data_IF_203393384448
#
_entry.id   IF_203393384448
#
_cell.length_a   1.000
_cell.length_b   1.000
_cell.length_c   1.000
_cell.angle_alpha   90.00
_cell.angle_beta   90.00
_cell.angle_gamma   90.00
#
_symmetry.space_group_name_H-M   'P 1'
#
loop_
_entity.id
_entity.type
_entity.pdbx_description
1 polymer ?
#
# COMPACT_ATOMS: atom_id res chain seq x y z
N UNK A 1 1.70 -39.61 63.75
CA UNK A 1 2.77 -39.77 62.25
C UNK A 1 1.84 -38.96 61.22
N UNK A 2 0.51 -37.67 61.44
CA UNK A 2 -0.11 -37.28 60.66
C UNK A 2 0.20 -36.29 59.92
N UNK A 3 1.07 -35.20 60.86
CA UNK A 3 1.96 -33.80 60.42
C UNK A 3 3.00 -34.14 59.68
N UNK A 4 3.72 -35.03 59.49
CA UNK A 4 4.51 -35.33 58.69
C UNK A 4 4.14 -35.06 56.96
N UNK A 5 2.45 -35.73 56.75
CA UNK A 5 2.37 -36.14 55.78
C UNK A 5 1.84 -34.43 55.05
N UNK A 6 1.01 -33.66 55.62
CA UNK A 6 0.57 -32.51 55.31
C UNK A 6 1.56 -31.60 54.93
N UNK A 7 3.10 -31.83 55.73
CA UNK A 7 4.27 -30.91 55.44
C UNK A 7 4.80 -31.31 53.94
N UNK A 8 5.27 -32.32 54.04
CA UNK A 8 5.62 -33.02 52.23
C UNK A 8 4.59 -32.60 51.38
N UNK A 9 3.41 -32.51 51.81
CA UNK A 9 1.95 -32.37 50.36
C UNK A 9 2.05 -31.06 50.24
N UNK A 10 2.52 -30.08 51.08
CA UNK A 10 2.07 -28.55 51.14
C UNK A 10 3.81 -28.27 49.79
N UNK A 11 4.88 -28.74 50.68
CA UNK A 11 5.84 -28.59 49.15
C UNK A 11 6.11 -29.17 48.30
N UNK A 12 5.18 -30.02 47.66
CA UNK A 12 4.74 -30.71 46.27
C UNK A 12 3.80 -30.41 45.70
N UNK A 13 2.92 -29.43 46.51
CA UNK A 13 1.50 -28.90 45.61
C UNK A 13 2.27 -27.58 45.49
N UNK A 14 3.30 -26.52 46.73
CA UNK A 14 3.24 -25.65 46.37
C UNK A 14 4.12 -24.68 44.41
N UNK A 15 4.39 -25.51 44.28
CA UNK A 15 5.41 -24.60 43.00
C UNK A 15 4.04 -25.25 41.96
N UNK A 16 2.97 -26.08 41.85
CA UNK A 16 2.04 -26.51 40.94
C UNK A 16 0.81 -25.21 40.85
N UNK A 17 0.83 -24.41 42.36
CA UNK A 17 -0.12 -23.22 42.31
C UNK A 17 0.28 -22.02 41.34
N UNK A 18 -0.38 -22.50 40.10
CA UNK A 18 -0.31 -21.56 38.99
C UNK A 18 -0.92 -20.08 39.67
N UNK A 19 0.16 -19.24 40.39
CA UNK A 19 0.00 -17.69 40.89
C UNK A 19 -1.39 -17.30 39.55
N UNK A 20 -2.10 -16.74 39.89
CA UNK A 20 -2.95 -16.14 39.22
C UNK A 20 -2.57 -14.38 38.94
N UNK A 21 -1.46 -14.13 39.33
CA UNK A 21 -1.11 -13.03 39.34
C UNK A 21 -0.09 -12.20 38.25
N UNK A 22 -0.71 -12.44 37.10
CA UNK A 22 -0.09 -12.39 36.18
C UNK A 22 -0.48 -10.52 35.59
N UNK A 23 0.30 -9.77 36.60
CA UNK A 23 0.39 -8.25 36.93
C UNK A 23 1.09 -7.63 35.93
N UNK A 24 1.63 -8.63 35.12
CA UNK A 24 2.57 -7.69 33.89
C UNK A 24 2.72 -8.67 32.58
N UNK A 25 1.77 -9.26 32.34
CA UNK A 25 1.27 -9.49 30.77
C UNK A 25 0.98 -8.05 30.30
N UNK A 26 2.03 -6.72 30.45
CA UNK A 26 1.98 -5.88 28.73
C UNK A 26 1.55 -7.06 27.76
N UNK A 27 0.97 -7.12 27.00
CA UNK A 27 0.43 -7.19 25.48
C UNK A 27 1.24 -6.00 25.51
N UNK A 28 2.59 -5.93 25.01
CA UNK A 28 3.34 -5.68 24.12
C UNK A 28 2.64 -5.50 22.78
N UNK A 29 1.51 -4.83 22.55
CA UNK A 29 0.80 -4.66 21.39
C UNK A 29 2.34 -4.02 20.70
N UNK A 30 2.48 -4.89 20.04
CA UNK A 30 3.63 -4.66 19.23
C UNK A 30 3.58 -3.61 18.70
N UNK A 31 4.14 -2.10 18.96
CA UNK A 31 3.38 -0.70 17.98
C UNK A 31 3.61 -1.40 16.96
N UNK A 32 2.93 -1.22 16.33
CA UNK A 32 2.25 -1.77 14.64
C UNK A 32 3.61 -0.71 14.45
N UNK A 33 4.22 -1.72 13.69
CA UNK A 33 5.82 -0.63 12.73
C UNK A 33 5.11 -0.34 11.43
N UNK A 34 3.54 0.66 11.96
CA UNK A 34 3.22 1.83 10.81
C UNK A 34 4.90 2.30 10.39
N UNK A 35 5.47 0.98 9.55
CA UNK A 35 6.34 2.10 8.17
C UNK A 35 4.93 2.37 7.93
N UNK A 36 4.65 3.53 7.74
CA UNK A 36 3.50 4.52 6.98
C UNK A 36 4.35 4.73 5.66
N UNK A 37 4.56 3.71 4.76
CA UNK A 37 4.93 4.01 3.79
C UNK A 37 3.78 5.14 3.50
N UNK A 38 4.03 6.63 3.08
CA UNK A 38 3.41 7.66 3.24
C UNK A 38 2.63 7.26 1.67
N UNK A 39 1.44 7.31 2.14
CA UNK A 39 0.36 6.75 0.76
C UNK A 39 0.23 8.48 0.19
N UNK A 40 0.77 8.08 -1.26
CA UNK A 40 0.53 9.54 -1.95
C UNK A 40 -0.93 9.67 -2.55
N UNK A 41 -1.36 10.60 -2.18
CA UNK A 41 -2.90 11.11 -2.43
C UNK A 41 -3.21 11.90 -3.30
N UNK A 42 -4.08 12.21 -4.26
CA UNK A 42 -4.86 13.25 -5.29
C UNK A 42 -3.44 13.04 -6.16
N UNK A 43 -4.32 13.51 -7.64
CA UNK A 43 -4.19 13.25 -8.81
C UNK A 43 -2.71 14.14 -9.22
N UNK A 44 -2.27 15.08 -8.90
CA UNK A 44 -0.77 15.54 -8.61
C UNK A 44 0.23 14.57 -8.41
N UNK A 45 -0.38 13.90 -7.18
CA UNK A 45 1.53 13.09 -6.88
C UNK A 45 0.77 11.44 -7.86
N UNK A 46 -0.08 11.57 -9.07
CA UNK A 46 -0.22 10.22 -9.47
C UNK A 46 0.94 9.46 -10.03
N UNK A 47 1.33 8.48 -9.69
CA UNK A 47 2.72 7.40 -10.14
C UNK A 47 2.57 8.25 -11.51
N UNK A 48 4.15 7.79 -12.01
CA UNK A 48 4.37 7.80 -13.55
C UNK A 48 3.73 6.53 -14.46
N UNK A 49 3.05 7.32 -15.37
CA UNK A 49 1.95 6.14 -16.22
C UNK A 49 3.04 5.76 -17.06
N UNK A 50 3.16 4.83 -18.53
CA UNK A 50 3.08 4.38 -19.58
C UNK A 50 1.76 4.23 -20.53
N UNK A 51 1.52 5.28 -21.36
CA UNK A 51 0.56 5.43 -22.27
C UNK A 51 0.92 4.80 -23.41
N UNK A 52 -0.42 4.52 -24.33
CA UNK A 52 -0.69 4.20 -25.93
C UNK A 52 -0.61 5.39 -26.43
N UNK A 53 0.13 5.98 -27.32
CA UNK A 53 -0.67 7.03 -28.46
C UNK A 53 -1.10 6.36 -29.22
N UNK A 54 -2.38 6.98 -29.16
CA UNK A 54 -3.20 7.00 -30.63
C UNK A 54 -3.35 7.31 -31.82
N UNK A 55 -1.98 7.46 -32.10
CA UNK A 55 -1.72 7.64 -33.54
C UNK A 55 -0.79 7.10 -34.08
N UNK A 56 0.24 6.42 -33.49
CA UNK A 56 1.50 6.00 -33.88
C UNK A 56 1.36 4.52 -32.95
N UNK A 57 0.82 4.11 -31.91
CA UNK A 57 0.79 3.02 -31.29
C UNK A 57 2.07 3.17 -30.26
N UNK A 58 3.09 4.06 -29.98
CA UNK A 58 4.32 3.98 -29.43
C UNK A 58 4.02 4.30 -28.21
N UNK A 59 4.99 3.52 -26.95
CA UNK A 59 4.78 4.27 -25.90
C UNK A 59 4.78 5.46 -25.48
N UNK A 60 4.25 5.70 -24.62
CA UNK A 60 4.21 7.52 -23.91
C UNK A 60 4.86 7.25 -22.81
N UNK A 61 5.89 8.13 -22.25
CA UNK A 61 5.91 7.56 -20.16
C UNK A 61 5.68 9.08 -20.03
N UNK A 62 4.75 9.61 -19.02
CA UNK A 62 4.40 10.26 -18.46
C UNK A 62 5.14 10.53 -17.09
N UNK A 63 5.71 11.51 -16.32
CA UNK A 63 6.71 11.36 -15.46
C UNK A 63 5.80 11.80 -13.76
N UNK A 64 5.03 12.98 -14.13
CA UNK A 64 4.03 12.95 -13.06
C UNK A 64 2.36 13.24 -13.77
N UNK A 65 1.52 13.32 -12.81
CA UNK A 65 -0.11 13.09 -13.15
C UNK A 65 -0.17 15.35 -13.88
N UNK A 66 0.52 15.99 -13.32
CA UNK A 66 0.37 17.15 -13.83
C UNK A 66 1.31 17.64 -15.11
N UNK A 67 1.99 17.14 -15.70
CA UNK A 67 3.19 16.54 -17.25
C UNK A 67 2.28 16.65 -18.25
N UNK A 68 2.57 17.39 -19.12
CA UNK A 68 1.98 16.98 -20.57
C UNK A 68 2.57 15.96 -20.94
N UNK A 69 1.96 15.34 -22.05
CA UNK A 69 1.92 14.22 -22.46
C UNK A 69 2.23 13.85 -24.19
N UNK A 70 3.28 13.99 -24.09
CA UNK A 70 4.00 14.02 -25.33
C UNK A 70 4.21 12.66 -26.05
N UNK A 71 3.69 12.24 -27.37
CA UNK A 71 4.47 11.09 -27.65
C UNK A 71 6.11 11.18 -28.41
N UNK A 72 6.70 10.46 -27.75
CA UNK A 72 8.50 10.94 -28.86
C UNK A 72 8.77 10.15 -30.19
N UNK A 73 8.08 9.78 -30.59
CA UNK A 73 7.89 8.99 -31.77
C UNK A 73 7.19 10.31 -33.12
N UNK A 74 5.98 10.24 -32.94
CA UNK A 74 5.10 11.06 -33.51
C UNK A 74 4.84 12.54 -33.42
N UNK A 75 5.46 12.95 -32.25
CA UNK A 75 5.34 14.57 -31.77
C UNK A 75 3.81 14.97 -31.60
N UNK A 76 2.69 14.18 -31.02
CA UNK A 76 1.33 14.35 -31.20
C UNK A 76 1.52 14.98 -29.19
N UNK A 77 1.02 15.66 -29.03
CA UNK A 77 0.81 16.80 -27.57
C UNK A 77 -0.47 16.01 -27.38
N UNK A 78 -0.90 15.88 -25.26
CA UNK A 78 -1.97 15.67 -24.95
C UNK A 78 -1.60 16.11 -24.13
N UNK A 79 -2.87 16.92 -23.74
CA UNK A 79 -3.14 17.61 -22.15
C UNK A 79 -3.42 16.59 -21.08
N UNK A 80 -3.43 16.84 -19.95
CA UNK A 80 -3.69 16.11 -18.53
C UNK A 80 -4.99 15.50 -18.52
N UNK A 81 -5.70 16.13 -18.79
CA UNK A 81 -7.22 16.12 -19.33
C UNK A 81 -7.63 14.91 -20.46
N UNK A 82 -6.81 14.63 -21.15
CA UNK A 82 -7.04 13.79 -22.39
C UNK A 82 -6.46 12.10 -22.17
N UNK A 83 -5.91 12.44 -20.33
CA UNK A 83 -5.50 11.31 -19.59
C UNK A 83 -6.31 9.66 -19.83
N UNK A 84 -7.57 10.11 -19.64
CA UNK A 84 -8.84 9.09 -19.92
C UNK A 84 -9.08 8.69 -20.88
N UNK A 85 -9.04 9.25 -22.04
CA UNK A 85 -8.80 8.99 -23.47
C UNK A 85 -7.74 7.92 -23.88
N UNK A 86 -6.79 7.90 -23.49
CA UNK A 86 -5.63 7.44 -23.47
C UNK A 86 -5.93 5.77 -22.86
N UNK A 87 -5.23 4.93 -23.76
CA UNK A 87 -5.05 3.10 -23.22
C UNK A 87 -3.88 3.64 -22.49
N UNK A 88 -3.88 3.14 -20.77
CA UNK A 88 -2.86 3.47 -19.75
C UNK A 88 -2.23 2.15 -19.87
N UNK A 89 -1.49 1.59 -20.43
CA UNK A 89 -0.22 0.01 -20.29
C UNK A 89 0.06 0.15 -19.20
N UNK A 90 0.65 0.86 -18.43
CA UNK A 90 1.08 0.31 -16.67
C UNK A 90 1.25 2.15 -15.85
N UNK A 91 1.22 1.65 -14.67
CA UNK A 91 1.75 2.92 -13.96
C UNK A 91 2.72 2.27 -13.11
N UNK A 92 4.08 3.14 -12.92
CA UNK A 92 5.26 2.81 -12.07
C UNK A 92 5.37 3.13 -10.87
N UNK A 93 6.06 2.65 -10.33
CA UNK A 93 6.36 2.86 -8.78
C UNK A 93 7.23 4.23 -8.65
N UNK A 94 7.04 5.24 -7.75
CA UNK A 94 8.31 6.31 -7.90
C UNK A 94 9.35 6.19 -7.01
N UNK A 95 9.43 4.96 -6.05
CA UNK A 95 10.32 4.12 -4.97
C UNK A 95 11.27 3.67 -6.00
N UNK A 96 10.40 2.40 -6.39
CA UNK A 96 11.59 1.32 -6.53
C UNK A 96 11.49 0.81 -8.44
N UNK A 97 10.67 1.42 -9.01
CA UNK A 97 10.51 1.70 -10.52
C UNK A 97 9.63 -0.16 -11.05
N UNK A 98 8.95 -0.53 -10.20
CA UNK A 98 8.35 -1.61 -10.27
C UNK A 98 7.18 -1.21 -10.77
N UNK A 99 5.96 -2.03 -11.29
CA UNK A 99 5.18 -2.16 -11.95
C UNK A 99 4.10 -2.37 -10.64
N UNK A 100 3.16 -0.77 -10.49
CA UNK A 100 2.02 -1.28 -9.82
C UNK A 100 0.62 -1.34 -9.87
N UNK A 101 0.13 -2.98 -9.21
CA UNK A 101 -1.53 -3.24 -8.98
C UNK A 101 -2.27 -1.86 -9.33
N UNK A 102 -3.37 -1.73 -10.12
CA UNK A 102 -4.55 -0.04 -10.27
C UNK A 102 -5.52 -0.82 -10.64
N UNK A 103 -6.34 0.00 -10.12
CA UNK A 103 -7.76 -0.36 -10.41
C UNK A 103 -8.69 0.93 -10.30
N UNK A 104 -10.27 0.34 -10.51
CA UNK A 104 -11.18 1.45 -10.15
C UNK A 104 -12.38 0.89 -8.61
N UNK A 105 -12.42 2.05 -8.25
CA UNK A 105 -13.32 1.26 -7.26
C UNK A 105 -14.48 2.08 -7.49
N UNK A 106 -14.88 2.98 -8.26
CA UNK A 106 -16.13 3.54 -8.73
C UNK A 106 -15.83 3.31 -10.45
N UNK A 107 -15.98 2.43 -11.29
CA UNK A 107 -16.32 1.97 -12.56
C UNK A 107 -16.84 3.38 -13.24
N UNK A 108 -17.99 3.28 -12.90
CA UNK A 108 -19.23 4.53 -13.52
C UNK A 108 -18.50 5.36 -13.25
N UNK A 109 -17.95 6.29 -12.29
CA UNK A 109 -17.66 7.78 -12.08
C UNK A 109 -16.44 8.16 -12.53
N UNK A 110 -15.22 7.52 -12.56
CA UNK A 110 -13.98 8.07 -13.07
C UNK A 110 -13.34 7.05 -13.99
N UNK A 111 -13.38 7.81 -14.85
CA UNK A 111 -12.19 6.53 -16.19
C UNK A 111 -10.72 6.49 -15.91
N UNK A 112 -10.75 6.89 -14.89
CA UNK A 112 -9.02 7.09 -14.55
C UNK A 112 -8.59 5.83 -13.51
N UNK A 113 -7.59 5.32 -13.29
CA UNK A 113 -7.59 4.35 -11.76
C UNK A 113 -7.64 5.45 -10.67
N UNK A 114 -8.14 4.68 -9.74
CA UNK A 114 -8.34 5.43 -8.16
C UNK A 114 -7.53 4.92 -7.15
N UNK A 115 -7.22 3.88 -7.42
CA UNK A 115 -5.72 3.72 -6.40
C UNK A 115 -4.74 3.03 -7.23
N UNK A 116 -3.33 2.96 -6.66
CA UNK A 116 -2.58 1.97 -7.11
C UNK A 116 -1.80 1.33 -6.09
N UNK A 117 -0.86 0.29 -5.98
CA UNK A 117 -0.19 -0.44 -4.90
C UNK A 117 1.03 -1.03 -5.45
N UNK A 118 1.96 -0.82 -4.81
CA UNK A 118 3.31 -1.65 -5.34
C UNK A 118 3.59 -2.98 -4.26
N UNK A 119 3.93 -4.08 -5.10
CA UNK A 119 3.88 -5.05 -4.19
C UNK A 119 5.54 -4.94 -3.18
N UNK A 120 5.96 -4.54 -4.05
CA UNK A 120 7.58 -4.64 -3.87
C UNK A 120 7.93 -3.33 -2.69
N UNK A 121 8.12 -2.49 -2.58
CA UNK A 121 8.19 -0.96 -1.26
C UNK A 121 6.86 -1.13 -0.24
N UNK A 122 5.48 -1.86 -0.70
CA UNK A 122 4.51 -1.23 -0.08
C UNK A 122 4.19 0.36 -0.30
N UNK A 123 4.56 1.11 -1.61
CA UNK A 123 3.93 2.27 -1.76
C UNK A 123 2.54 2.55 -2.61
N UNK A 124 1.63 3.13 -1.50
CA UNK A 124 0.50 3.16 -2.30
C UNK A 124 0.00 4.62 -2.88
N UNK A 125 -0.92 5.02 -4.03
CA UNK A 125 -1.12 5.75 -3.96
C UNK A 125 -2.77 6.16 -4.40
N UNK A 126 -3.51 6.59 -3.52
CA UNK A 126 -5.14 6.52 -3.51
C UNK A 126 -5.56 7.97 -4.50
N UNK A 127 -6.26 8.18 -5.29
CA UNK A 127 -7.05 9.44 -5.62
C UNK A 127 -8.13 9.61 -4.81
N UNK A 128 -7.78 11.64 -4.80
CA UNK A 128 -8.45 12.02 -3.49
C UNK A 128 -9.68 12.38 -4.55
N UNK A 129 -11.18 12.23 -4.23
CA UNK A 129 -12.14 13.43 -4.84
C UNK A 129 -12.29 14.03 -4.76
N UNK A 130 -12.44 15.36 -5.12
CA UNK A 130 -12.92 16.90 -5.16
C UNK A 130 -14.37 17.06 -5.04
#
# INVERSE_FOLDING_TARGET
MLGRLKWLAGQLIEPLRVDDDLENFRLSIPEAQTTTVEGAVGWNKRPPATLQCPRCENEIYQAGGMDPIDCPRCVAEFTRHEFPELELLSLHCPVCNDHLRHGRRHPNAYDVPEWATCRNCHYHWEFEDF
#
